data_IF_921141314029
#
_entry.id   IF_921141314029
#
_cell.length_a   1.000
_cell.length_b   1.000
_cell.length_c   1.000
_cell.angle_alpha   90.00
_cell.angle_beta   90.00
_cell.angle_gamma   90.00
#
_symmetry.space_group_name_H-M   'P 1'
#
loop_
_entity.id
_entity.type
_entity.pdbx_description
1 polymer ?
#
# COMPACT_ATOMS: atom_id res chain seq x y z
N UNK A 1 0.34 13.16 6.57
CA UNK A 1 1.32 13.81 5.08
C UNK A 1 0.34 14.67 4.35
N UNK A 2 -1.14 14.31 3.86
CA UNK A 2 -1.71 15.57 3.24
C UNK A 2 -1.67 16.89 4.18
N UNK A 3 -1.77 17.21 5.55
CA UNK A 3 -2.23 18.08 6.24
C UNK A 3 -0.58 18.67 6.63
N UNK A 4 0.46 18.16 5.95
CA UNK A 4 1.75 18.67 5.81
C UNK A 4 2.40 19.04 4.31
N UNK A 5 1.50 18.87 3.59
CA UNK A 5 1.12 19.28 2.05
C UNK A 5 1.81 18.80 0.70
N UNK A 6 1.40 17.47 1.09
CA UNK A 6 1.71 16.82 0.12
C UNK A 6 0.82 15.71 -0.55
N UNK A 7 0.91 15.59 -1.90
CA UNK A 7 0.03 14.83 -2.30
C UNK A 7 -0.10 13.53 -2.21
N UNK A 8 -1.15 12.80 -2.09
CA UNK A 8 -1.30 11.46 -1.72
C UNK A 8 -0.90 10.89 -3.59
N UNK A 9 -0.14 9.74 -3.77
CA UNK A 9 0.11 8.96 -5.04
C UNK A 9 -0.50 7.39 -5.32
N UNK A 10 -1.16 7.32 -5.80
CA UNK A 10 -1.97 5.89 -6.02
C UNK A 10 -0.83 4.66 -6.27
N UNK A 11 -0.52 4.39 -5.25
CA UNK A 11 0.65 2.59 -5.48
C UNK A 11 -0.11 2.25 -6.79
N UNK A 12 -1.37 1.66 -6.92
CA UNK A 12 -1.84 1.41 -8.00
C UNK A 12 -1.66 -0.04 -8.42
N UNK A 13 -2.71 -1.20 -9.13
CA UNK A 13 -2.78 -2.00 -9.28
C UNK A 13 -1.50 -3.27 -9.17
N UNK A 14 0.16 -2.29 -9.99
CA UNK A 14 0.94 -3.26 -10.44
C UNK A 14 1.86 -3.04 -8.90
N UNK A 15 1.71 -2.16 -7.95
CA UNK A 15 2.44 -2.32 -6.51
C UNK A 15 1.34 -3.63 -5.86
N UNK A 16 0.07 -3.99 -6.14
CA UNK A 16 -0.67 -4.72 -5.45
C UNK A 16 -0.19 -5.89 -5.68
N UNK A 17 -0.67 -6.41 -7.03
CA UNK A 17 0.17 -7.35 -7.51
C UNK A 17 1.79 -7.72 -7.14
N UNK A 18 2.32 -7.31 -7.35
CA UNK A 18 4.14 -7.34 -6.86
C UNK A 18 3.84 -7.84 -5.65
N UNK A 19 3.12 -7.23 -4.55
CA UNK A 19 2.92 -7.28 -3.16
C UNK A 19 2.37 -9.03 -3.22
N UNK A 20 1.46 -9.49 -3.52
CA UNK A 20 0.32 -10.08 -3.58
C UNK A 20 1.12 -11.75 -4.07
N UNK A 21 2.12 -11.41 -5.35
CA UNK A 21 3.15 -12.51 -5.35
C UNK A 21 4.25 -12.77 -4.42
N UNK A 22 4.52 -11.74 -4.00
CA UNK A 22 5.40 -11.84 -2.62
C UNK A 22 4.83 -12.62 -1.63
N UNK A 23 3.54 -12.55 -1.03
CA UNK A 23 3.02 -13.28 -0.02
C UNK A 23 2.76 -14.70 -0.81
N UNK A 24 2.38 -14.91 -2.15
CA UNK A 24 1.74 -16.40 -2.49
C UNK A 24 3.06 -17.15 -2.47
N UNK A 25 4.74 -16.18 -2.71
CA UNK A 25 5.79 -16.74 -3.20
C UNK A 25 6.67 -17.65 -1.50
N UNK A 26 6.27 -16.60 -0.38
CA UNK A 26 6.58 -16.76 1.14
C UNK A 26 6.14 -17.02 2.06
N UNK A 27 4.68 -16.55 1.96
CA UNK A 27 3.51 -16.59 3.00
C UNK A 27 2.21 -17.26 2.76
N UNK A 28 1.73 -17.71 1.59
CA UNK A 28 1.10 -17.99 1.15
C UNK A 28 0.26 -19.25 1.40
N UNK A 29 0.07 -19.71 2.63
CA UNK A 29 -0.79 -20.33 3.70
C UNK A 29 -0.91 -20.15 4.85
N UNK A 30 -0.44 -19.16 5.75
CA UNK A 30 0.40 -18.75 6.54
C UNK A 30 -1.26 -17.49 7.21
N UNK A 31 -1.74 -17.03 6.39
CA UNK A 31 -3.29 -15.96 6.42
C UNK A 31 -2.86 -14.65 6.34
N UNK A 32 -1.52 -13.75 5.73
CA UNK A 32 -0.96 -13.12 5.67
C UNK A 32 -2.19 -12.77 4.18
N UNK A 33 -2.49 -11.17 4.17
CA UNK A 33 -3.56 -10.76 3.05
C UNK A 33 -2.57 -9.12 2.57
N UNK A 34 -2.73 -8.87 1.29
CA UNK A 34 -2.66 -7.70 1.06
C UNK A 34 -3.85 -7.21 0.65
N UNK A 35 -3.94 -5.85 1.28
CA UNK A 35 -5.27 -5.35 0.45
C UNK A 35 -5.49 -3.51 -0.01
N UNK A 36 -6.25 -3.12 -0.46
CA UNK A 36 -5.62 -1.68 -0.88
C UNK A 36 -6.74 -1.22 -0.70
N UNK A 37 -6.62 0.31 0.18
CA UNK A 37 -7.37 1.21 0.75
C UNK A 37 -6.72 2.52 0.22
N UNK A 38 -8.03 3.02 -0.34
CA UNK A 38 -7.62 4.52 -0.55
C UNK A 38 -6.40 4.81 -1.14
N UNK A 39 -5.84 4.06 -2.21
CA UNK A 39 -4.55 4.12 -2.99
C UNK A 39 -3.47 3.65 -2.05
N UNK A 40 -3.72 3.70 -0.65
CA UNK A 40 -2.79 2.78 0.01
C UNK A 40 -2.63 1.30 -0.52
N UNK A 41 -1.54 0.28 -0.02
CA UNK A 41 -1.05 -0.81 0.60
C UNK A 41 -1.49 -1.52 1.77
N UNK A 42 -2.16 -2.30 1.88
CA UNK A 42 -2.08 -2.92 4.27
C UNK A 42 -2.12 -3.95 3.93
N UNK A 43 -0.72 -4.58 4.38
CA UNK A 43 -0.96 -5.62 4.94
C UNK A 43 -1.23 -6.61 6.16
N UNK A 44 -1.45 -7.51 6.22
CA UNK A 44 -2.79 -7.80 6.82
C UNK A 44 -2.62 -9.29 7.34
N UNK A 45 -2.91 -9.84 8.88
CA UNK A 45 -2.83 -11.17 8.75
C UNK A 45 -4.18 -11.61 9.50
N UNK A 46 -5.06 -12.57 8.89
CA UNK A 46 -6.69 -12.59 9.50
C UNK A 46 -7.16 -11.16 9.44
N UNK A 47 -7.86 -10.81 10.12
CA UNK A 47 -8.46 -9.82 11.03
C UNK A 47 -8.06 -8.51 11.12
N UNK A 48 -6.01 -8.71 11.35
CA UNK A 48 -5.37 -7.63 12.03
C UNK A 48 -4.74 -6.68 10.58
N UNK A 49 -4.58 -5.91 10.67
CA UNK A 49 -4.08 -4.84 9.99
C UNK A 49 -2.48 -4.66 10.86
N UNK A 50 -0.80 -4.77 9.69
CA UNK A 50 0.24 -4.67 10.31
C UNK A 50 1.11 -3.96 10.13
N UNK A 51 0.78 -3.90 8.75
CA UNK A 51 1.72 -2.64 8.14
C UNK A 51 0.83 -2.24 7.36
N UNK A 52 1.08 -0.73 7.33
CA UNK A 52 0.00 0.21 6.22
C UNK A 52 1.15 1.23 5.24
N UNK A 53 1.17 0.81 4.18
CA UNK A 53 2.52 1.84 2.97
C UNK A 53 1.51 2.45 2.64
N UNK A 54 2.01 3.62 1.92
CA UNK A 54 1.39 5.07 0.89
C UNK A 54 2.71 5.86 0.57
N UNK A 55 2.26 6.52 -0.70
CA UNK A 55 2.93 7.27 -1.21
C UNK A 55 2.29 8.05 -1.48
N UNK A 56 3.50 9.46 -1.40
CA UNK A 56 3.09 10.88 -1.07
C UNK A 56 4.35 11.61 -2.41
N UNK A 57 3.56 12.53 -3.15
CA UNK A 57 4.66 13.28 -3.81
C UNK A 57 4.69 14.62 -3.09
N UNK A 58 5.77 15.59 -3.40
CA UNK A 58 5.75 17.23 -3.42
C UNK A 58 4.29 17.45 -4.58
N UNK A 59 3.91 18.74 -3.69
CA UNK A 59 2.97 19.29 -4.74
C UNK A 59 3.49 20.10 -5.57
N UNK A 60 2.61 20.23 -7.00
CA UNK A 60 3.13 21.14 -8.14
C UNK A 60 3.40 22.10 -8.17
N UNK A 61 4.22 22.83 -7.51
CA UNK A 61 4.20 24.14 -7.42
C UNK A 61 4.45 24.81 -8.99
N UNK A 62 3.55 25.05 -9.37
CA UNK A 62 3.19 25.61 -10.61
C UNK A 62 4.19 27.41 -10.56
N UNK A 63 4.59 27.44 -11.36
CA UNK A 63 5.44 28.62 -11.46
C UNK A 63 5.31 29.87 -11.99
#
# INVERSE_FOLDING_TARGET
MGSAGFDPVHLGSNAFKQASTLLALFAGGDGYRVEENNGCLMLGWHTRSLIATSAWKLPLIES
#
